data_IF_680018973440
#
_entry.id   IF_680018973440
#
_cell.length_a   1.000
_cell.length_b   1.000
_cell.length_c   1.000
_cell.angle_alpha   90.00
_cell.angle_beta   90.00
_cell.angle_gamma   90.00
#
_symmetry.space_group_name_H-M   'P 1'
#
loop_
_entity.id
_entity.type
_entity.pdbx_description
1 polymer ?
#
# COMPACT_ATOMS: atom_id res chain seq x y z
N UNK A 1 0.52 11.39 27.05
CA UNK A 1 0.82 12.87 26.67
C UNK A 1 1.32 12.44 24.86
N UNK A 2 0.71 12.15 23.95
CA UNK A 2 0.91 11.83 22.95
C UNK A 2 1.13 12.68 21.80
N UNK A 3 1.48 13.78 21.64
CA UNK A 3 0.91 15.02 21.05
C UNK A 3 1.37 14.55 19.32
N UNK A 4 0.10 14.52 18.86
CA UNK A 4 0.34 13.80 17.36
C UNK A 4 0.09 15.03 16.78
N UNK A 5 0.59 16.76 17.27
CA UNK A 5 -0.18 17.37 16.11
C UNK A 5 1.73 17.73 15.05
N UNK A 6 1.36 18.03 14.14
CA UNK A 6 2.19 18.17 12.91
C UNK A 6 3.81 19.24 13.27
N UNK A 7 4.28 18.71 13.78
CA UNK A 7 5.31 19.75 14.51
C UNK A 7 6.55 19.75 14.25
N UNK A 8 6.92 18.08 14.46
CA UNK A 8 7.83 17.90 14.12
C UNK A 8 8.36 16.18 14.07
N UNK A 9 9.05 16.37 12.16
CA UNK A 9 9.06 14.86 11.85
C UNK A 9 10.34 13.86 12.72
N UNK A 10 11.40 14.79 13.87
CA UNK A 10 12.41 14.25 14.37
C UNK A 10 12.09 13.72 15.80
N UNK A 11 10.69 13.56 16.11
CA UNK A 11 10.48 12.88 17.44
C UNK A 11 9.75 11.29 17.33
N UNK A 12 9.70 10.82 16.30
CA UNK A 12 8.63 9.86 15.76
C UNK A 12 7.67 9.54 16.55
N UNK A 13 6.80 10.71 16.89
CA UNK A 13 5.53 10.41 17.46
C UNK A 13 4.73 9.52 16.72
N UNK A 14 4.79 9.49 15.85
CA UNK A 14 3.86 8.99 14.88
C UNK A 14 3.90 7.38 14.91
N UNK A 15 5.64 6.54 14.83
CA UNK A 15 5.89 5.70 15.20
C UNK A 15 5.54 5.18 16.61
N UNK A 16 5.80 5.81 17.71
CA UNK A 16 5.21 5.53 18.79
C UNK A 16 4.26 5.14 18.69
N UNK A 17 3.07 6.25 18.12
CA UNK A 17 1.61 6.16 18.46
C UNK A 17 1.35 4.62 17.32
N UNK A 18 1.80 4.27 16.29
CA UNK A 18 1.57 2.83 15.91
C UNK A 18 2.16 1.47 17.11
N UNK A 19 2.97 1.46 17.19
CA UNK A 19 3.16 0.53 18.51
C UNK A 19 2.14 0.71 19.42
N UNK A 20 2.10 1.76 20.57
CA UNK A 20 1.33 1.89 21.52
C UNK A 20 -0.04 1.12 20.95
N UNK A 21 -0.85 1.68 19.67
CA UNK A 21 -2.43 0.96 19.13
C UNK A 21 -2.14 0.17 19.53
N UNK A 22 -0.91 -0.69 18.07
CA UNK A 22 -0.75 -2.11 17.90
C UNK A 22 -0.93 -3.00 19.19
N UNK A 23 0.26 -2.59 20.19
CA UNK A 23 -0.02 -3.30 21.74
C UNK A 23 -1.30 -3.44 22.32
N UNK A 24 -2.10 -2.01 22.66
CA UNK A 24 -3.52 -1.77 22.94
C UNK A 24 -4.61 -2.60 22.19
N UNK A 25 -4.49 -3.47 20.78
CA UNK A 25 -5.26 -4.08 20.16
C UNK A 25 -5.16 -5.45 20.72
N UNK A 26 -3.48 -5.85 20.54
CA UNK A 26 -3.61 -7.20 21.11
C UNK A 26 -3.66 -7.17 23.04
N UNK A 27 -3.24 -6.77 23.45
CA UNK A 27 -3.68 -6.83 24.91
C UNK A 27 -5.27 -6.86 24.90
N UNK A 28 -6.25 -6.01 23.98
CA UNK A 28 -7.79 -5.95 24.10
C UNK A 28 -8.26 -7.26 23.82
N UNK A 29 -7.58 -8.42 22.65
CA UNK A 29 -7.93 -9.18 22.19
C UNK A 29 -7.94 -10.56 23.44
N UNK A 30 -6.65 -10.52 23.76
CA UNK A 30 -6.34 -11.30 24.33
C UNK A 30 -7.47 -11.55 26.09
N UNK A 31 -7.29 -9.98 26.33
CA UNK A 31 -8.02 -9.92 27.29
C UNK A 31 -9.65 -10.54 27.36
N UNK A 32 -10.15 -10.29 25.98
CA UNK A 32 -11.54 -10.83 25.51
C UNK A 32 -11.35 -12.50 25.39
N UNK A 33 -10.13 -12.93 25.31
CA UNK A 33 -10.19 -14.39 24.80
C UNK A 33 -10.17 -14.89 23.18
N UNK A 34 -10.26 -13.70 22.02
CA UNK A 34 -10.24 -13.77 20.83
C UNK A 34 -8.84 -14.25 20.62
N UNK A 35 -9.02 -15.41 19.14
CA UNK A 35 -7.54 -15.76 19.03
C UNK A 35 -7.27 -14.28 17.79
N UNK A 36 -6.12 -13.84 18.07
CA UNK A 36 -4.98 -12.93 17.26
C UNK A 36 -4.23 -13.16 17.65
N UNK A 37 -3.03 -12.80 16.04
CA UNK A 37 -1.37 -13.06 16.13
C UNK A 37 -0.65 -11.75 15.45
N UNK A 38 0.03 -11.71 16.72
CA UNK A 38 1.38 -10.57 16.08
C UNK A 38 1.90 -11.01 14.95
N UNK A 39 2.41 -9.94 14.04
CA UNK A 39 3.09 -10.01 13.53
C UNK A 39 4.53 -10.14 13.05
N UNK A 40 4.92 -10.46 13.91
CA UNK A 40 6.38 -11.44 14.39
C UNK A 40 6.05 -12.92 14.35
N UNK A 41 5.44 -13.39 15.36
CA UNK A 41 4.70 -14.73 15.39
C UNK A 41 4.38 -15.18 14.25
N UNK A 42 3.41 -14.42 13.46
CA UNK A 42 3.03 -14.62 12.23
C UNK A 42 3.87 -14.83 10.81
N UNK A 43 5.05 -14.01 11.44
CA UNK A 43 6.26 -13.95 10.09
C UNK A 43 7.25 -15.30 10.30
N UNK A 44 7.33 -15.60 11.85
CA UNK A 44 7.98 -16.79 12.34
C UNK A 44 7.15 -18.26 12.06
N UNK A 45 6.17 -18.09 11.94
CA UNK A 45 5.01 -19.18 11.42
C UNK A 45 5.41 -19.46 9.84
N UNK A 46 5.59 -18.33 9.02
CA UNK A 46 5.15 -18.34 7.63
C UNK A 46 7.04 -19.09 7.78
N UNK A 47 7.70 -18.75 7.79
CA UNK A 47 9.51 -19.06 7.70
C UNK A 47 9.41 -20.72 8.29
N UNK A 48 8.67 -21.44 9.09
CA UNK A 48 8.62 -22.73 9.51
C UNK A 48 8.13 -23.52 8.60
N UNK A 49 6.58 -22.92 7.89
CA UNK A 49 5.42 -23.41 6.73
C UNK A 49 6.56 -23.60 5.33
N UNK A 50 7.48 -22.47 5.03
CA UNK A 50 8.38 -22.48 3.54
C UNK A 50 8.98 -23.11 3.94
N UNK A 51 10.11 -23.48 5.15
CA UNK A 51 11.05 -24.51 5.37
C UNK A 51 10.42 -25.88 4.74
N UNK A 52 9.04 -26.45 5.76
CA UNK A 52 8.49 -27.94 5.95
C UNK A 52 7.85 -28.02 3.50
N UNK A 53 7.38 -26.54 3.37
CA UNK A 53 7.40 -26.86 2.02
C UNK A 53 8.31 -26.90 1.07
N UNK A 54 9.25 -26.24 1.05
CA UNK A 54 10.28 -26.52 0.17
C UNK A 54 11.02 -28.40 0.50
N UNK A 55 11.33 -28.14 1.55
CA UNK A 55 11.58 -29.74 1.94
C UNK A 55 10.49 -30.86 1.25
N UNK A 56 9.25 -30.65 1.13
CA UNK A 56 8.30 -31.61 0.44
C UNK A 56 8.18 -31.79 -1.06
N UNK A 57 8.23 -30.89 -1.66
CA UNK A 57 7.78 -30.19 -2.90
C UNK A 57 8.95 -29.04 -3.42
N UNK A 58 9.74 -29.03 -3.15
CA UNK A 58 10.91 -27.87 -3.42
C UNK A 58 11.03 -26.83 -3.78
N UNK A 59 9.80 -26.08 -3.50
CA UNK A 59 9.39 -25.00 -3.54
C UNK A 59 8.17 -24.20 -2.77
N UNK A 60 8.09 -22.81 -2.65
CA UNK A 60 6.93 -21.95 -1.99
C UNK A 60 6.93 -20.71 -2.57
N UNK A 61 5.25 -20.77 -3.35
CA UNK A 61 5.01 -19.38 -4.26
C UNK A 61 4.66 -18.55 -2.74
N UNK A 62 5.49 -17.04 -3.07
CA UNK A 62 5.31 -16.31 -2.43
C UNK A 62 5.63 -14.85 -2.40
N UNK A 63 4.65 -13.82 -1.88
CA UNK A 63 4.78 -12.59 -2.79
C UNK A 63 4.95 -11.81 -1.59
N UNK A 64 6.29 -11.74 -1.50
CA UNK A 64 7.09 -10.74 -0.45
C UNK A 64 6.30 -9.12 -0.04
N UNK A 65 5.66 -8.46 -1.00
CA UNK A 65 4.99 -7.26 -0.59
C UNK A 65 3.97 -7.38 0.18
N UNK A 66 2.67 -8.88 0.21
CA UNK A 66 1.97 -9.02 0.89
C UNK A 66 2.41 -9.84 2.31
N UNK A 67 3.75 -10.18 2.32
CA UNK A 67 3.94 -11.01 3.47
C UNK A 67 4.93 -10.37 4.31
N UNK A 68 5.54 -9.06 3.78
CA UNK A 68 6.21 -8.29 4.98
C UNK A 68 4.85 -7.43 5.43
N UNK A 69 5.24 -7.36 7.20
CA UNK A 69 4.91 -6.77 7.80
C UNK A 69 4.58 -5.05 7.39
N UNK A 70 3.34 -4.51 7.99
CA UNK A 70 3.69 -3.28 7.67
C UNK A 70 4.02 -2.15 8.50
N UNK A 71 4.12 -2.75 9.49
CA UNK A 71 4.89 -2.24 10.34
C UNK A 71 6.36 -2.77 10.57
N UNK A 72 7.62 -2.23 11.25
CA UNK A 72 8.43 -2.64 11.76
C UNK A 72 9.04 -3.70 10.46
N UNK A 73 9.01 -4.14 9.73
CA UNK A 73 9.63 -5.19 8.48
C UNK A 73 10.54 -5.25 8.46
N UNK A 74 11.88 -4.21 8.36
CA UNK A 74 13.22 -4.38 8.66
C UNK A 74 13.76 -5.45 9.59
N UNK A 75 12.64 -5.88 10.93
CA UNK A 75 12.90 -6.49 12.15
C UNK A 75 12.30 -7.75 11.74
N UNK A 76 11.36 -7.92 11.00
CA UNK A 76 10.67 -9.62 10.74
C UNK A 76 11.52 -9.94 9.45
N UNK A 77 11.72 -11.46 10.79
CA UNK A 77 12.48 -12.64 9.83
C UNK A 77 12.37 -12.61 8.60
N UNK A 78 10.61 -12.33 7.93
CA UNK A 78 10.28 -12.12 6.26
C UNK A 78 11.11 -11.52 5.35
N UNK A 79 11.31 -10.11 5.82
CA UNK A 79 12.13 -8.99 4.89
C UNK A 79 13.47 -9.19 4.12
N UNK A 80 14.10 -10.45 5.19
CA UNK A 80 15.83 -10.48 4.42
C UNK A 80 15.50 -12.47 4.23
N UNK A 81 14.18 -12.82 3.76
CA UNK A 81 14.08 -13.87 2.63
C UNK A 81 13.38 -13.61 1.42
N UNK A 82 14.62 -14.42 0.61
CA UNK A 82 14.08 -14.01 -0.93
C UNK A 82 13.33 -14.97 -1.13
N UNK A 83 12.23 -14.29 -2.61
CA UNK A 83 10.92 -15.12 -1.97
C UNK A 83 10.28 -14.82 -3.57
N UNK A 84 10.08 -16.62 -4.53
CA UNK A 84 9.27 -15.96 -5.93
C UNK A 84 7.95 -16.22 -5.96
N UNK A 85 7.62 -15.50 -6.63
CA UNK A 85 5.90 -14.81 -6.73
C UNK A 85 6.01 -15.79 -7.81
N UNK A 86 4.94 -16.93 -8.20
CA UNK A 86 4.39 -17.89 -9.42
C UNK A 86 3.14 -18.28 -9.02
N UNK A 87 2.69 -18.70 -9.91
CA UNK A 87 1.05 -19.07 -10.11
C UNK A 87 1.16 -20.44 -10.17
N UNK A 88 0.27 -21.03 -9.45
CA UNK A 88 -0.03 -22.48 -9.11
C UNK A 88 -1.40 -22.81 -9.82
N UNK A 89 -1.81 -23.77 -9.73
CA UNK A 89 -3.67 -23.95 -9.46
C UNK A 89 -3.45 -25.21 -8.74
N UNK A 90 -4.53 -25.66 -8.07
CA UNK A 90 -6.13 -24.71 -7.75
C UNK A 90 -5.52 -23.35 -6.71
N UNK A 91 -6.04 -22.30 -7.22
CA UNK A 91 -5.70 -21.02 -6.56
C UNK A 91 -6.86 -20.19 -6.79
N UNK A 92 -7.15 -19.45 -5.26
CA UNK A 92 -7.89 -17.88 -4.74
C UNK A 92 -7.53 -16.87 -6.17
N UNK A 93 -8.47 -16.59 -6.29
CA UNK A 93 -8.36 -15.26 -7.65
C UNK A 93 -9.31 -14.13 -7.08
N UNK A 94 -8.98 -12.98 -7.53
CA UNK A 94 -10.38 -11.80 -7.16
C UNK A 94 -11.02 -11.84 -8.24
N UNK A 95 -12.17 -11.68 -7.96
CA UNK A 95 -13.99 -11.41 -8.93
C UNK A 95 -13.98 -9.75 -9.02
N UNK A 96 -14.41 -9.33 -10.09
CA UNK A 96 -14.64 -8.06 -10.42
C UNK A 96 -16.07 -8.07 -9.14
N UNK A 97 -16.20 -6.93 -8.74
CA UNK A 97 -17.24 -6.75 -7.94
C UNK A 97 -18.66 -6.53 -8.53
N UNK A 98 -19.31 -7.53 -7.72
CA UNK A 98 -20.46 -8.07 -8.21
C UNK A 98 -21.61 -6.63 -8.98
N UNK A 99 -21.57 -5.65 -8.32
CA UNK A 99 -22.87 -4.98 -8.72
C UNK A 99 -22.25 -3.63 -9.91
N UNK A 100 -21.47 -4.31 -10.95
CA UNK A 100 -20.33 -4.19 -11.98
C UNK A 100 -20.96 -4.85 -12.99
N UNK A 101 -21.08 -6.17 -12.55
CA UNK A 101 -21.54 -7.03 -13.36
C UNK A 101 -23.22 -7.21 -13.58
N UNK A 102 -23.82 -7.21 -12.75
CA UNK A 102 -25.50 -7.13 -12.42
C UNK A 102 -25.80 -5.61 -12.96
N UNK A 103 -24.90 -4.54 -13.24
CA UNK A 103 -25.73 -3.25 -13.89
C UNK A 103 -25.85 -3.67 -15.27
N UNK A 104 -27.07 -2.77 -15.56
CA UNK A 104 -27.34 -2.58 -16.58
C UNK A 104 -26.49 -2.23 -18.20
N UNK A 105 -26.80 -3.48 -19.01
CA UNK A 105 -25.46 -2.97 -19.74
C UNK A 105 -24.99 -1.91 -20.43
N UNK A 106 -25.62 -0.79 -20.94
CA UNK A 106 -25.24 0.40 -20.31
C UNK A 106 -24.74 1.20 -19.62
N UNK A 107 -25.01 0.69 -18.33
CA UNK A 107 -24.37 1.54 -16.97
C UNK A 107 -22.71 0.53 -16.91
N UNK A 108 -23.29 -0.45 -17.24
CA UNK A 108 -21.85 -1.36 -17.09
C UNK A 108 -20.19 -1.08 -18.35
N UNK A 109 -20.51 -0.92 -19.27
CA UNK A 109 -20.05 0.23 -20.70
C UNK A 109 -19.32 1.26 -19.94
N UNK A 110 -19.63 1.87 -19.12
CA UNK A 110 -19.85 3.69 -18.40
C UNK A 110 -18.72 3.32 -17.37
N UNK A 111 -19.10 2.47 -16.74
CA UNK A 111 -18.46 1.49 -15.54
C UNK A 111 -17.45 1.01 -15.76
N UNK A 112 -16.62 0.30 -16.17
CA UNK A 112 -15.64 0.35 -16.57
C UNK A 112 -14.48 0.49 -17.33
N UNK A 113 -15.02 1.39 -18.69
CA UNK A 113 -14.18 2.57 -19.29
C UNK A 113 -14.40 3.67 -18.03
N UNK A 114 -14.47 3.88 -17.01
CA UNK A 114 -14.32 4.81 -15.78
C UNK A 114 -13.13 4.46 -15.22
N UNK A 115 -11.79 5.88 -15.85
CA UNK A 115 -10.36 5.85 -15.27
C UNK A 115 -10.72 5.43 -13.47
N UNK A 116 -9.79 4.29 -13.73
CA UNK A 116 -9.33 4.27 -12.17
C UNK A 116 -9.19 5.67 -11.41
N UNK A 117 -9.16 6.30 -10.20
CA UNK A 117 -9.40 7.63 -9.72
C UNK A 117 -8.04 7.53 -9.46
N UNK A 118 -6.92 8.49 -10.70
CA UNK A 118 -5.57 8.31 -10.76
C UNK A 118 -5.20 9.83 -10.98
N UNK A 119 -5.20 10.61 -10.63
CA UNK A 119 -4.53 12.10 -10.48
C UNK A 119 -4.38 13.00 -12.13
N UNK A 120 -5.39 13.08 -12.05
CA UNK A 120 -5.48 14.06 -13.29
C UNK A 120 -5.80 15.61 -13.26
N UNK A 121 -5.87 15.65 -11.06
CA UNK A 121 -5.62 17.06 -11.12
C UNK A 121 -3.64 17.73 -11.40
N UNK A 122 -3.03 17.06 -11.78
CA UNK A 122 -1.42 17.54 -11.52
C UNK A 122 -1.35 18.17 -13.23
N UNK A 123 -2.05 17.33 -14.47
CA UNK A 123 -1.76 17.65 -15.50
C UNK A 123 -2.36 19.25 -15.82
N UNK A 124 -3.81 19.58 -15.45
CA UNK A 124 -4.14 21.06 -15.28
C UNK A 124 -3.16 22.12 -14.75
N UNK A 125 -2.58 21.78 -13.42
CA UNK A 125 -1.89 22.75 -12.85
C UNK A 125 -0.46 22.89 -13.07
N UNK A 126 0.24 21.97 -14.18
CA UNK A 126 1.44 22.03 -14.87
C UNK A 126 1.37 22.87 -16.05
N UNK A 127 0.12 22.48 -16.75
CA UNK A 127 0.18 23.63 -17.99
C UNK A 127 -0.12 25.40 -17.55
N UNK A 128 -1.50 25.84 -16.36
CA UNK A 128 -1.36 26.46 -16.22
C UNK A 128 -0.27 27.35 -15.75
N UNK A 129 0.44 27.03 -14.90
CA UNK A 129 2.20 27.55 -14.35
C UNK A 129 2.96 27.53 -15.73
N UNK A 130 3.19 26.82 -17.07
CA UNK A 130 3.92 26.85 -17.90
C UNK A 130 3.45 28.04 -19.10
N UNK A 131 2.11 28.70 -18.90
CA UNK A 131 1.56 29.56 -19.72
C UNK A 131 1.45 30.76 -18.84
N UNK A 132 1.70 31.25 -17.76
CA UNK A 132 1.40 32.23 -16.92
C UNK A 132 3.60 32.82 -17.11
N UNK A 133 4.16 31.22 -16.79
CA UNK A 133 6.23 31.59 -17.57
C UNK A 133 6.10 32.03 -18.72
N UNK A 134 5.92 31.71 -19.26
CA UNK A 134 5.92 31.75 -21.29
C UNK A 134 5.40 33.19 -21.61
N UNK A 135 3.86 33.57 -20.99
CA UNK A 135 3.21 35.28 -21.16
C UNK A 135 4.33 36.23 -20.32
N UNK A 136 5.11 35.92 -19.32
CA UNK A 136 5.90 36.75 -18.71
C UNK A 136 6.90 36.60 -19.17
N UNK A 137 8.24 35.73 -19.97
CA UNK A 137 9.03 36.02 -20.80
C UNK A 137 8.51 36.37 -22.45
N UNK A 138 8.00 36.06 -22.74
CA UNK A 138 7.31 37.07 -24.27
C UNK A 138 6.87 38.88 -23.87
N UNK A 139 6.43 38.83 -22.65
CA UNK A 139 6.51 40.56 -22.11
C UNK A 139 7.51 41.26 -22.31
N UNK A 140 8.33 40.41 -21.44
CA UNK A 140 10.20 40.31 -21.13
C UNK A 140 10.58 40.99 -22.49
N UNK A 141 10.75 39.81 -23.43
CA UNK A 141 11.40 40.01 -24.67
C UNK A 141 10.72 41.44 -25.69
N UNK A 142 9.19 41.52 -25.77
CA UNK A 142 8.72 42.65 -26.22
C UNK A 142 9.09 43.94 -25.81
N UNK A 143 9.16 44.23 -24.36
CA UNK A 143 10.23 45.59 -23.92
C UNK A 143 11.37 45.17 -24.02
N UNK A 144 12.60 43.82 -24.26
CA UNK A 144 13.53 44.47 -25.11
C UNK A 144 13.76 44.97 -26.30
N UNK A 145 12.70 44.51 -27.19
CA UNK A 145 13.13 45.23 -29.20
C UNK A 145 12.19 46.33 -29.19
N UNK A 146 11.68 47.21 -28.29
CA UNK A 146 11.67 48.96 -28.23
C UNK A 146 12.59 49.37 -27.84
#
# INVERSE_FOLDING_TARGET
>A
DLDISAAANSKLNVDRLYVEVNAAILHSFEKAKVAIVDHHTAAAGFLKFMKAEIKQRGNTPADWVWLTPPISSGMSVIFHQEMLNYILKPRVVDQVEPWILYAPLKKRKQMLEMPLRSKIRHRWLTLRAARVVIGFAMKAMKQRIS
#
